data_IF_934721132365
#
_entry.id   IF_934721132365
#
_cell.length_a   1.000
_cell.length_b   1.000
_cell.length_c   1.000
_cell.angle_alpha   90.00
_cell.angle_beta   90.00
_cell.angle_gamma   90.00
#
_symmetry.space_group_name_H-M   'P 1'
#
loop_
_entity.id
_entity.type
_entity.pdbx_description
1 polymer ?
#
# COMPACT_ATOMS: atom_id res chain seq x y z
N UNK A 1 -15.40 1.19 4.60
CA UNK A 1 -14.51 0.32 3.68
C UNK A 1 -13.22 1.19 2.52
N UNK A 2 -12.31 0.34 2.79
CA UNK A 2 -10.83 1.03 2.55
C UNK A 2 -10.67 0.50 1.22
N UNK A 3 -10.89 0.92 0.02
CA UNK A 3 -9.76 0.45 -1.18
C UNK A 3 -8.25 0.44 -1.28
N UNK A 4 -8.20 -0.12 -2.22
CA UNK A 4 -6.30 -0.50 -2.52
C UNK A 4 -5.95 0.61 -2.93
N UNK A 5 -6.66 1.82 -3.55
CA UNK A 5 -6.14 2.87 -3.95
C UNK A 5 -5.87 3.78 -2.64
N UNK A 6 -7.12 4.19 -1.58
CA UNK A 6 -6.77 4.50 -0.56
C UNK A 6 -6.00 4.59 0.53
N UNK A 7 -5.83 3.24 0.53
CA UNK A 7 -4.46 2.45 1.46
C UNK A 7 -3.10 3.00 0.69
N UNK A 8 -2.63 2.74 -0.36
CA UNK A 8 -1.36 3.38 -1.09
C UNK A 8 -1.68 4.64 -1.05
N UNK A 9 -2.47 5.46 -1.20
CA UNK A 9 -2.40 6.77 -1.02
C UNK A 9 -2.37 7.61 0.31
N UNK A 10 -2.55 7.04 1.07
CA UNK A 10 -2.50 7.15 3.07
C UNK A 10 -1.26 6.55 3.35
N UNK A 11 -0.47 5.56 2.76
CA UNK A 11 0.90 5.04 2.86
C UNK A 11 1.73 6.33 2.37
N UNK A 12 1.67 6.67 0.96
CA UNK A 12 2.08 7.70 0.36
C UNK A 12 2.55 8.96 1.14
N UNK A 13 0.92 9.66 1.52
CA UNK A 13 1.11 10.56 2.07
C UNK A 13 2.04 10.83 3.54
N UNK A 14 2.18 9.66 3.99
CA UNK A 14 2.96 9.47 5.15
C UNK A 14 4.22 9.18 5.32
N UNK A 15 4.80 8.76 3.88
CA UNK A 15 6.16 8.67 3.25
C UNK A 15 6.51 9.81 2.61
N UNK A 16 5.49 10.92 2.55
CA UNK A 16 6.28 12.12 1.66
C UNK A 16 6.33 12.93 2.96
N UNK A 17 5.85 13.08 4.20
CA UNK A 17 5.97 13.94 5.19
C UNK A 17 7.27 13.12 6.17
N UNK A 18 7.50 11.69 5.57
CA UNK A 18 8.78 11.37 6.33
C UNK A 18 9.55 11.74 5.89
N UNK A 19 9.47 12.05 4.64
CA UNK A 19 11.03 12.52 3.45
C UNK A 19 11.45 11.12 2.94
N UNK A 20 10.68 10.26 3.30
CA UNK A 20 10.82 8.69 2.50
C UNK A 20 10.28 8.53 0.84
N UNK A 21 10.82 7.70 0.33
CA UNK A 21 10.67 7.29 -1.07
C UNK A 21 9.25 6.83 -1.36
N UNK A 22 7.85 7.75 -1.41
CA UNK A 22 6.76 7.35 -1.54
C UNK A 22 6.39 6.15 -2.39
N UNK A 23 7.15 5.67 -3.45
CA UNK A 23 7.41 4.26 -3.99
C UNK A 23 7.02 2.89 -3.57
N UNK A 24 7.79 3.27 -2.21
CA UNK A 24 7.83 2.02 -0.95
C UNK A 24 6.82 1.44 -0.75
N UNK A 25 5.62 2.32 -0.76
CA UNK A 25 3.80 2.23 -0.61
C UNK A 25 3.79 1.10 -1.44
N UNK A 26 3.98 1.39 -2.76
CA UNK A 26 3.37 0.29 -3.59
C UNK A 26 4.37 -0.91 -3.83
N UNK A 27 5.63 -0.53 -3.39
CA UNK A 27 6.80 -2.17 -3.84
C UNK A 27 6.52 -3.02 -2.49
N UNK A 28 5.82 -2.32 -1.47
CA UNK A 28 5.51 -3.10 0.18
C UNK A 28 4.29 -3.99 -0.72
N UNK A 29 3.30 -3.26 -1.03
CA UNK A 29 2.06 -3.66 -1.47
C UNK A 29 2.08 -4.83 -2.35
N UNK A 30 3.40 -4.92 -3.28
CA UNK A 30 2.97 -5.78 -4.28
C UNK A 30 3.42 -7.23 -4.00
N UNK A 31 4.78 -6.74 -2.91
CA UNK A 31 5.32 -7.81 -2.39
C UNK A 31 3.90 -8.44 -1.14
N UNK A 32 3.39 -7.88 -0.88
CA UNK A 32 2.24 -8.57 0.45
C UNK A 32 1.36 -9.24 -0.48
N UNK A 33 0.72 -8.51 -1.49
CA UNK A 33 -0.34 -8.92 -1.97
C UNK A 33 0.10 -9.85 -3.49
N UNK A 34 1.31 -10.17 -3.32
CA UNK A 34 1.91 -11.16 -4.69
C UNK A 34 1.37 -11.04 -5.68
N UNK A 35 1.61 -9.84 -6.43
CA UNK A 35 1.00 -9.54 -7.40
C UNK A 35 2.05 -8.45 -8.24
N UNK A 36 1.87 -8.23 -9.50
CA UNK A 36 2.78 -7.31 -10.36
C UNK A 36 2.04 -6.16 -10.38
N UNK A 37 2.62 -4.91 -11.14
CA UNK A 37 2.40 -3.79 -10.96
C UNK A 37 1.51 -3.11 -12.07
N UNK A 38 1.04 -3.80 -12.50
CA UNK A 38 0.06 -3.47 -13.87
C UNK A 38 -1.29 -4.42 -13.20
N UNK A 39 -1.29 -5.39 -12.55
CA UNK A 39 -2.33 -5.56 -11.94
C UNK A 39 -2.74 -5.07 -10.43
N UNK A 40 -2.18 -4.62 -10.12
CA UNK A 40 -2.33 -3.26 -8.84
C UNK A 40 -3.16 -2.12 -9.74
N UNK A 41 -2.85 -1.62 -10.73
CA UNK A 41 -4.10 -0.71 -11.17
C UNK A 41 -5.71 -1.40 -11.86
N UNK A 42 -5.52 -2.47 -11.66
CA UNK A 42 -6.46 -3.31 -11.74
C UNK A 42 -7.47 -3.49 -10.55
N UNK A 43 -6.81 -3.74 -9.65
CA UNK A 43 -7.60 -4.06 -8.45
C UNK A 43 -7.63 -2.33 -7.56
N UNK A 44 -7.26 -1.04 -7.93
CA UNK A 44 -7.43 0.07 -7.57
C UNK A 44 -8.74 0.52 -6.93
N UNK A 45 -9.75 -0.41 -7.65
CA UNK A 45 -10.90 0.47 -7.12
C UNK A 45 -11.45 -0.37 -6.17
N UNK A 46 -11.17 -1.66 -6.03
CA UNK A 46 -11.28 -3.01 -5.28
C UNK A 46 -11.24 -2.92 -3.83
N UNK A 47 -12.24 -3.56 -2.95
CA UNK A 47 -11.74 -3.07 -1.55
C UNK A 47 -10.20 -3.86 -0.95
N UNK A 48 -9.87 -3.55 -0.20
CA UNK A 48 -8.63 -4.44 0.53
C UNK A 48 -8.74 -5.04 1.35
N UNK A 49 -8.37 -6.42 1.54
CA UNK A 49 -8.30 -7.54 2.21
C UNK A 49 -8.17 -7.21 3.91
N UNK A 50 -8.78 -7.64 4.73
CA UNK A 50 -8.77 -6.46 6.29
C UNK A 50 -7.32 -7.32 6.63
N UNK A 51 -6.74 -8.25 6.60
CA UNK A 51 -5.26 -9.09 6.89
C UNK A 51 -4.68 -8.56 5.89
N UNK A 52 -4.48 -8.42 4.84
CA UNK A 52 -3.55 -7.72 3.93
C UNK A 52 -3.47 -5.79 4.36
N UNK A 53 -4.77 -5.41 4.52
CA UNK A 53 -4.44 -4.39 5.14
C UNK A 53 -3.31 -4.25 6.47
N UNK A 54 -4.31 -5.10 7.33
CA UNK A 54 -3.25 -4.88 8.56
C UNK A 54 -1.53 -5.63 8.27
N UNK A 55 -1.21 -6.45 7.37
CA UNK A 55 0.42 -6.50 7.19
C UNK A 55 0.44 -5.15 6.74
N UNK A 56 0.18 -4.72 5.73
CA UNK A 56 0.76 -3.44 4.90
C UNK A 56 1.24 -2.63 6.18
N UNK A 57 -0.09 -2.20 6.79
CA UNK A 57 0.26 -1.35 7.51
C UNK A 57 1.65 -1.48 8.32
N UNK A 58 1.03 -3.15 9.23
CA UNK A 58 2.06 -2.88 10.17
C UNK A 58 3.51 -3.00 9.25
N UNK A 59 3.62 -3.54 8.25
CA UNK A 59 5.05 -3.00 7.03
C UNK A 59 5.29 -1.36 7.17
N UNK A 60 4.55 -1.30 6.65
CA UNK A 60 4.65 0.16 6.58
C UNK A 60 5.18 1.22 7.66
N UNK A 61 4.53 0.92 8.99
CA UNK A 61 4.96 1.26 10.24
C UNK A 61 6.83 1.17 10.93
N UNK A 62 7.62 -0.36 10.36
CA UNK A 62 8.74 -0.61 10.35
C UNK A 62 9.43 0.30 9.43
N UNK A 63 8.89 0.32 8.22
CA UNK A 63 9.41 1.24 7.10
C UNK A 63 9.74 2.75 7.82
N UNK A 64 8.86 3.32 8.42
CA UNK A 64 8.96 5.40 8.82
C UNK A 64 9.73 4.83 10.04
#
# INVERSE_FOLDING_TARGET
MTTVKELIKQAESRLDDSNKDVNAAKVLFYHLANKEPHELYLMYDEEVDKELEKQFLMGMEEYY
#
